data_IF_408299831909
#
_entry.id   IF_408299831909
#
_cell.length_a   1.000
_cell.length_b   1.000
_cell.length_c   1.000
_cell.angle_alpha   90.00
_cell.angle_beta   90.00
_cell.angle_gamma   90.00
#
_symmetry.space_group_name_H-M   'P 1'
#
loop_
_entity.id
_entity.type
_entity.pdbx_description
1 polymer ?
#
# COMPACT_ATOMS: atom_id res chain seq x y z
N UNK A 1 32.05 9.84 70.70
CA UNK A 1 33.55 9.74 70.02
C UNK A 1 33.53 10.74 68.53
N UNK A 2 34.22 11.78 68.44
CA UNK A 2 34.82 12.05 67.14
C UNK A 2 33.87 12.27 66.04
N UNK A 3 34.27 13.97 65.51
CA UNK A 3 33.44 14.18 63.95
C UNK A 3 34.76 13.91 63.23
N UNK A 4 34.58 13.90 62.08
CA UNK A 4 35.19 14.36 61.02
C UNK A 4 34.31 14.06 59.40
N UNK A 5 34.51 15.47 58.71
CA UNK A 5 34.10 15.88 57.39
C UNK A 5 35.28 15.56 56.41
N UNK A 6 35.21 15.39 55.43
CA UNK A 6 35.81 15.38 54.17
C UNK A 6 35.27 16.04 52.67
N UNK A 7 35.35 17.04 52.37
CA UNK A 7 35.06 17.48 51.14
C UNK A 7 35.64 16.92 50.20
N UNK A 8 35.41 16.45 49.26
CA UNK A 8 35.85 15.88 48.20
C UNK A 8 35.24 16.84 47.20
N UNK A 9 35.71 18.09 46.47
CA UNK A 9 35.54 18.94 45.33
C UNK A 9 35.76 18.45 43.99
N UNK A 10 34.73 18.53 43.17
CA UNK A 10 35.10 18.92 41.88
C UNK A 10 35.70 17.95 40.70
N UNK A 11 35.37 17.42 40.13
CA UNK A 11 35.40 16.85 38.36
C UNK A 11 34.67 17.25 37.34
N UNK A 12 34.78 18.78 37.27
CA UNK A 12 34.35 19.31 35.98
C UNK A 12 34.79 18.53 34.59
N UNK A 13 33.11 18.19 33.82
CA UNK A 13 33.42 18.07 32.23
C UNK A 13 34.20 17.72 31.36
N UNK A 14 33.86 16.65 30.77
CA UNK A 14 34.66 16.36 29.80
C UNK A 14 33.44 15.16 28.91
N UNK A 15 33.17 15.73 27.71
CA UNK A 15 31.68 15.34 26.31
C UNK A 15 31.64 13.97 26.27
N UNK A 16 30.75 13.48 26.22
CA UNK A 16 30.70 12.00 25.60
C UNK A 16 29.38 11.78 24.99
N UNK A 17 29.57 11.79 23.73
CA UNK A 17 27.94 11.65 22.95
C UNK A 17 28.27 10.07 22.80
N UNK A 18 27.01 9.79 23.33
CA UNK A 18 26.18 8.78 22.24
C UNK A 18 24.34 8.53 23.63
N UNK A 19 23.60 9.18 23.23
CA UNK A 19 22.27 9.17 23.23
C UNK A 19 22.16 8.44 22.08
N UNK A 20 22.18 7.05 22.59
CA UNK A 20 20.98 6.15 21.39
C UNK A 20 19.80 5.99 21.81
N UNK A 21 18.77 7.06 21.21
CA UNK A 21 17.91 6.92 21.57
C UNK A 21 16.93 5.78 20.44
N UNK A 22 16.57 4.89 21.52
CA UNK A 22 15.77 3.63 20.76
C UNK A 22 14.00 4.30 20.46
N UNK A 23 14.03 5.01 19.17
CA UNK A 23 12.89 5.78 18.76
C UNK A 23 12.10 4.38 18.16
N UNK A 24 11.31 3.81 18.92
CA UNK A 24 10.25 3.75 18.43
C UNK A 24 9.46 3.25 16.63
N UNK A 25 9.87 2.37 15.78
CA UNK A 25 9.57 2.49 14.85
C UNK A 25 7.97 2.71 13.76
N UNK A 26 7.13 2.12 14.83
CA UNK A 26 6.20 2.34 14.41
C UNK A 26 4.88 3.70 14.62
N UNK A 27 5.90 4.65 14.72
CA UNK A 27 5.17 6.20 14.88
C UNK A 27 5.65 6.70 13.95
N UNK A 28 6.44 6.52 12.91
CA UNK A 28 6.50 7.94 11.44
C UNK A 28 5.13 7.68 11.21
N UNK A 29 4.79 9.12 11.70
CA UNK A 29 3.19 9.48 11.27
C UNK A 29 3.87 9.82 9.49
N UNK A 30 3.39 8.88 8.64
CA UNK A 30 3.51 8.92 7.12
C UNK A 30 3.03 10.66 6.91
N UNK A 31 4.36 11.18 6.19
CA UNK A 31 3.97 12.71 5.66
C UNK A 31 2.86 12.89 4.52
N UNK A 32 1.88 13.73 4.57
CA UNK A 32 0.85 13.23 3.90
C UNK A 32 1.55 13.35 2.19
N UNK A 33 3.10 13.65 2.16
CA UNK A 33 3.32 13.75 0.36
C UNK A 33 3.98 12.24 -0.01
N UNK A 34 4.03 11.52 1.14
CA UNK A 34 4.75 10.10 1.06
C UNK A 34 3.38 9.14 0.45
N UNK A 35 1.88 9.23 0.91
CA UNK A 35 0.82 8.74 0.69
C UNK A 35 0.36 8.94 -0.71
N UNK A 36 0.43 10.01 -1.38
CA UNK A 36 0.18 10.59 -2.57
C UNK A 36 0.96 10.23 -3.69
N UNK A 37 2.22 9.86 -3.61
CA UNK A 37 3.33 9.66 -4.39
C UNK A 37 3.16 7.81 -4.29
N UNK A 38 3.04 7.26 -3.55
CA UNK A 38 2.27 5.60 -3.12
C UNK A 38 1.62 5.11 -3.49
N UNK A 39 0.17 5.90 -3.29
CA UNK A 39 -0.95 5.50 -4.38
C UNK A 39 -0.95 5.55 -5.78
N UNK A 40 -0.33 6.57 -6.25
CA UNK A 40 -0.49 6.66 -7.75
C UNK A 40 0.51 5.37 -8.09
N UNK A 41 1.70 4.91 -7.71
CA UNK A 41 3.03 3.48 -7.97
C UNK A 41 1.69 2.62 -8.10
N UNK A 42 0.99 2.13 -6.60
CA UNK A 42 0.40 1.07 -6.40
C UNK A 42 -0.84 0.82 -7.59
N UNK A 43 -1.40 1.94 -8.01
CA UNK A 43 -2.33 2.45 -8.89
C UNK A 43 -1.56 1.74 -10.57
N UNK A 44 -0.84 2.61 -11.16
CA UNK A 44 0.28 2.13 -11.81
C UNK A 44 0.74 0.63 -11.91
N UNK A 45 0.93 -0.24 -10.83
CA UNK A 45 0.95 -1.80 -10.81
C UNK A 45 0.00 -2.35 -11.10
N UNK A 46 -1.04 -1.95 -10.70
CA UNK A 46 -2.56 -2.53 -10.44
C UNK A 46 -3.04 -2.63 -11.84
N UNK A 47 -2.62 -1.04 -12.46
CA UNK A 47 -3.06 -1.07 -14.05
C UNK A 47 -2.51 -2.00 -14.56
N UNK A 48 -1.39 -2.46 -14.48
CA UNK A 48 -0.04 -3.64 -15.45
C UNK A 48 -0.62 -4.57 -15.93
N UNK A 49 -0.83 -5.21 -14.03
CA UNK A 49 -1.38 -6.42 -13.75
C UNK A 49 -2.67 -6.58 -14.25
N UNK A 50 -3.92 -5.98 -14.35
CA UNK A 50 -5.15 -6.06 -14.49
C UNK A 50 -5.27 -5.96 -16.52
N UNK A 51 -4.01 -4.98 -16.69
CA UNK A 51 -3.92 -5.15 -18.21
C UNK A 51 -3.32 -6.56 -18.91
N UNK A 52 -2.50 -7.19 -17.94
CA UNK A 52 -2.11 -8.39 -18.38
C UNK A 52 -3.32 -9.87 -18.05
N UNK A 53 -4.04 -10.10 -17.16
CA UNK A 53 -5.46 -10.36 -17.22
C UNK A 53 -5.96 -10.28 -18.32
N UNK A 54 -6.29 -9.08 -18.77
CA UNK A 54 -7.22 -9.01 -20.01
C UNK A 54 -6.82 -9.19 -21.02
N UNK A 55 -5.42 -9.07 -21.27
CA UNK A 55 -4.88 -10.26 -22.42
C UNK A 55 -4.43 -11.78 -22.12
N UNK A 56 -4.83 -12.21 -20.83
CA UNK A 56 -4.46 -13.65 -20.97
C UNK A 56 -5.29 -14.55 -21.42
N UNK A 57 -4.40 -15.66 -21.72
CA UNK A 57 -5.42 -16.88 -22.92
C UNK A 57 -5.66 -18.38 -22.00
N UNK A 58 -5.34 -17.98 -20.34
CA UNK A 58 -6.05 -19.15 -19.66
C UNK A 58 -6.54 -18.08 -17.96
N UNK A 59 -7.26 -19.60 -17.80
CA UNK A 59 -8.33 -18.96 -16.68
C UNK A 59 -7.37 -18.43 -15.76
N UNK A 60 -6.45 -19.68 -15.00
CA UNK A 60 -5.53 -19.41 -13.90
C UNK A 60 -4.18 -18.39 -14.20
N UNK A 61 -3.97 -17.89 -15.49
CA UNK A 61 -3.12 -16.20 -15.80
C UNK A 61 -3.82 -15.50 -15.68
N UNK A 62 -5.08 -15.05 -16.07
CA UNK A 62 -6.14 -14.10 -16.12
C UNK A 62 -6.05 -13.51 -13.84
N UNK A 63 -6.72 -14.98 -13.56
CA UNK A 63 -7.25 -15.19 -12.37
C UNK A 63 -5.62 -14.91 -11.06
N UNK A 64 -4.04 -14.88 -11.49
CA UNK A 64 -3.42 -14.35 -10.53
C UNK A 64 -2.97 -12.94 -10.93
N UNK A 65 -2.58 -13.07 -12.27
CA UNK A 65 -2.56 -11.49 -12.76
C UNK A 65 -3.48 -10.55 -12.09
N UNK A 66 -4.71 -11.06 -12.01
CA UNK A 66 -6.00 -10.20 -11.49
C UNK A 66 -5.95 -10.40 -10.15
N UNK A 67 -5.87 -11.28 -9.60
CA UNK A 67 -5.47 -11.18 -8.20
C UNK A 67 -3.90 -10.25 -7.70
N UNK A 68 -3.22 -10.55 -8.66
CA UNK A 68 -1.75 -9.22 -8.50
C UNK A 68 -2.70 -7.73 -8.09
N UNK A 69 -3.79 -7.43 -8.73
CA UNK A 69 -3.99 -5.95 -8.91
C UNK A 69 -5.26 -5.95 -7.63
N UNK A 70 -5.94 -7.10 -7.46
CA UNK A 70 -6.96 -6.95 -6.15
C UNK A 70 -5.77 -6.64 -4.93
N UNK A 71 -4.57 -7.51 -4.96
CA UNK A 71 -4.02 -7.23 -3.39
C UNK A 71 -3.31 -5.76 -3.39
N UNK A 72 -2.99 -5.03 -4.68
CA UNK A 72 -2.67 -3.76 -4.51
C UNK A 72 -3.81 -2.61 -4.17
N UNK A 73 -5.07 -2.82 -4.78
CA UNK A 73 -6.17 -1.86 -4.09
C UNK A 73 -6.90 -2.28 -2.88
N UNK A 74 -6.74 -3.75 -1.71
CA UNK A 74 -6.61 -3.92 -0.70
C UNK A 74 -5.56 -2.99 0.23
N UNK A 75 -4.18 -4.23 -0.22
CA UNK A 75 -3.08 -4.01 0.56
C UNK A 75 -3.38 -5.00 1.39
N UNK A 76 -2.70 -5.56 3.10
CA UNK A 76 -2.33 -6.44 3.44
C UNK A 76 -3.58 -6.61 4.87
N UNK A 77 -3.87 -5.00 4.59
CA UNK A 77 -5.59 -4.99 5.92
C UNK A 77 -6.63 -5.36 5.45
N UNK A 78 -6.66 -5.29 4.08
CA UNK A 78 -7.90 -5.34 3.11
C UNK A 78 -8.56 -6.71 3.04
N UNK A 79 -9.91 -6.73 3.85
CA UNK A 79 -10.87 -7.56 3.54
C UNK A 79 -10.74 -9.12 2.56
N UNK A 80 -10.29 -7.86 0.85
CA UNK A 80 -10.35 -9.12 -0.17
C UNK A 80 -8.90 -9.75 -0.27
N UNK A 81 -8.02 -9.29 0.24
CA UNK A 81 -6.56 -9.49 0.26
C UNK A 81 -6.23 -11.16 0.51
N UNK A 82 -5.08 -11.66 -0.60
CA UNK A 82 -5.20 -13.22 -0.68
C UNK A 82 -3.34 -13.26 -0.93
N UNK A 83 -2.83 -13.59 0.12
CA UNK A 83 -1.79 -13.12 0.47
C UNK A 83 -0.99 -14.64 -0.49
N UNK A 84 -2.51 -15.98 -0.97
CA UNK A 84 -1.58 -16.87 -2.02
C UNK A 84 -1.75 -15.85 -3.63
N UNK A 85 -1.93 -14.62 -4.09
CA UNK A 85 -1.75 -14.50 -5.30
C UNK A 85 -0.44 -13.61 -5.26
N UNK A 86 0.07 -13.52 -3.85
CA UNK A 86 1.40 -12.58 -3.83
C UNK A 86 1.39 -11.15 -3.80
N UNK A 87 1.73 -10.55 -3.08
CA UNK A 87 1.47 -9.05 -3.14
C UNK A 87 2.86 -7.73 -3.59
N UNK A 88 2.44 -7.95 -5.26
CA UNK A 88 3.42 -7.07 -5.76
C UNK A 88 3.44 -5.56 -5.47
N UNK A 89 2.59 -5.32 -4.42
CA UNK A 89 2.79 -3.83 -4.23
C UNK A 89 3.02 -3.46 -2.74
N UNK A 90 3.66 -4.41 -2.43
CA UNK A 90 4.47 -4.38 -1.51
C UNK A 90 5.60 -3.33 -1.12
N UNK A 91 5.41 -2.61 -0.08
CA UNK A 91 6.42 -1.15 0.16
C UNK A 91 6.32 -0.05 -0.92
N UNK A 92 5.12 0.16 -1.68
CA UNK A 92 4.56 0.77 -2.21
C UNK A 92 3.38 1.54 -1.60
N UNK A 93 2.98 1.14 -0.45
CA UNK A 93 1.57 1.60 0.37
C UNK A 93 0.64 0.67 0.97
N UNK A 94 0.11 1.02 1.49
CA UNK A 94 -1.35 0.31 2.70
C UNK A 94 -2.15 0.10 2.14
N UNK A 95 -1.77 0.13 0.39
CA UNK A 95 -3.40 -0.17 -0.73
C UNK A 95 -4.17 0.76 -0.90
N UNK A 96 -4.47 0.63 -2.30
CA UNK A 96 -4.84 1.60 -2.69
C UNK A 96 -6.49 2.72 -2.24
N UNK A 97 -7.42 1.62 -1.92
CA UNK A 97 -8.64 2.25 -0.87
C UNK A 97 -8.10 2.80 0.16
N UNK A 98 -7.10 2.51 0.97
CA UNK A 98 -6.47 2.98 2.35
C UNK A 98 -5.49 4.65 2.19
N UNK A 99 -4.72 4.31 1.15
CA UNK A 99 -3.63 5.81 0.90
C UNK A 99 -4.54 6.86 0.09
N UNK A 100 -5.83 6.32 -0.58
CA UNK A 100 -6.48 7.15 -0.94
C UNK A 100 -7.39 8.17 -0.21
N UNK A 101 -7.77 7.84 1.05
CA UNK A 101 -8.05 8.86 1.78
C UNK A 101 -7.09 10.26 1.86
N UNK A 102 -5.80 9.63 2.05
CA UNK A 102 -4.84 10.80 2.28
C UNK A 102 -4.58 11.74 1.06
N UNK A 103 -4.56 11.41 0.13
CA UNK A 103 -4.37 11.79 -1.49
C UNK A 103 -5.06 12.67 -1.89
N UNK A 104 -4.40 14.42 -2.23
CA UNK A 104 -5.40 14.67 -2.98
C UNK A 104 -6.21 14.84 -4.03
N UNK A 105 -7.51 15.15 -3.95
CA UNK A 105 -8.28 14.24 -5.27
C UNK A 105 -8.87 12.38 -5.41
N UNK A 106 -8.46 12.05 -3.71
CA UNK A 106 -8.38 10.84 -3.77
C UNK A 106 -9.93 10.68 -3.39
N UNK A 107 -10.92 11.38 -2.27
CA UNK A 107 -12.26 11.42 -2.18
C UNK A 107 -12.89 11.50 -3.43
N UNK A 108 -12.28 11.90 -4.64
CA UNK A 108 -13.26 12.09 -5.91
C UNK A 108 -13.21 11.08 -6.99
N UNK A 109 -12.24 10.02 -6.28
CA UNK A 109 -12.19 8.90 -7.59
C UNK A 109 -12.23 7.69 -6.73
N UNK A 110 -12.67 7.32 -5.69
CA UNK A 110 -12.73 6.51 -4.32
C UNK A 110 -13.78 5.66 -5.11
N UNK A 111 -14.85 6.20 -5.36
CA UNK A 111 -15.84 4.73 -5.65
C UNK A 111 -15.37 3.98 -6.91
N UNK A 112 -14.38 4.65 -8.25
CA UNK A 112 -14.10 4.20 -9.26
C UNK A 112 -13.15 3.18 -8.54
N UNK A 113 -12.80 3.69 -7.65
CA UNK A 113 -11.60 2.40 -6.69
C UNK A 113 -12.10 1.25 -6.17
N UNK A 114 -12.87 1.59 -5.61
CA UNK A 114 -14.54 0.37 -4.80
C UNK A 114 -14.99 -0.01 -5.93
N UNK A 115 -15.12 0.01 -7.08
CA UNK A 115 -15.91 -0.20 -8.24
C UNK A 115 -15.21 -1.51 -8.96
N UNK A 116 -13.68 -0.78 -8.94
CA UNK A 116 -12.80 -1.83 -9.26
C UNK A 116 -12.66 -3.05 -8.51
N UNK A 117 -12.12 -2.82 -7.12
CA UNK A 117 -12.19 -4.03 -6.17
C UNK A 117 -13.79 -5.42 -6.36
N UNK A 118 -14.40 -4.86 -6.60
CA UNK A 118 -15.67 -5.21 -6.69
C UNK A 118 -15.58 -6.21 -7.69
N UNK A 119 -15.22 -5.79 -8.96
CA UNK A 119 -14.96 -6.38 -10.82
C UNK A 119 -13.75 -7.37 -10.28
N UNK A 120 -12.60 -6.78 -9.44
CA UNK A 120 -11.54 -7.68 -9.35
C UNK A 120 -12.09 -8.93 -8.52
N UNK A 121 -12.74 -8.56 -6.98
CA UNK A 121 -13.30 -10.30 -6.89
C UNK A 121 -14.19 -10.89 -7.57
N UNK A 122 -14.74 -10.44 -8.54
CA UNK A 122 -16.01 -11.12 -9.27
C UNK A 122 -14.84 -11.44 -10.35
N UNK A 123 -13.67 -11.63 -10.69
CA UNK A 123 -13.09 -11.84 -11.53
C UNK A 123 -12.26 -12.78 -11.61
N UNK A 124 -11.60 -12.91 -10.16
CA UNK A 124 -11.11 -13.97 -9.44
C UNK A 124 -11.86 -14.87 -9.08
N UNK A 125 -12.92 -15.07 -8.72
CA UNK A 125 -14.47 -16.07 -8.27
C UNK A 125 -14.83 -16.46 -9.62
N UNK A 126 -14.81 -15.97 -10.91
CA UNK A 126 -15.68 -16.74 -11.81
C UNK A 126 -14.54 -17.94 -12.70
N UNK A 127 -15.40 -18.43 -13.11
CA UNK A 127 -14.85 -19.93 -14.06
C UNK A 127 -14.60 -20.01 -15.49
N UNK A 128 -15.07 -18.62 -15.91
CA UNK A 128 -15.21 -18.17 -17.14
C UNK A 128 -14.34 -17.32 -17.79
N UNK A 129 -13.60 -17.88 -18.51
CA UNK A 129 -12.29 -17.19 -19.04
C UNK A 129 -12.80 -15.65 -19.49
N UNK A 130 -13.77 -15.45 -20.57
CA UNK A 130 -14.68 -14.31 -21.23
C UNK A 130 -14.93 -13.01 -19.83
N UNK A 131 -15.09 -13.85 -18.61
CA UNK A 131 -15.64 -12.70 -17.54
C UNK A 131 -14.76 -12.28 -16.74
N UNK A 132 -13.78 -13.39 -16.86
CA UNK A 132 -12.32 -12.83 -16.19
C UNK A 132 -11.57 -11.87 -16.79
N UNK A 133 -11.27 -12.19 -18.06
CA UNK A 133 -10.90 -11.35 -18.91
C UNK A 133 -11.72 -9.23 -19.18
N UNK A 134 -13.02 -9.73 -19.33
CA UNK A 134 -13.67 -8.91 -19.15
C UNK A 134 -13.49 -7.70 -17.73
N UNK A 135 -13.68 -8.32 -17.25
CA UNK A 135 -13.64 -7.71 -15.44
C UNK A 135 -11.96 -7.30 -15.43
N UNK A 136 -10.94 -7.72 -15.66
CA UNK A 136 -9.77 -7.53 -15.52
C UNK A 136 -9.50 -5.90 -16.30
N UNK A 137 -10.43 -6.19 -17.69
CA UNK A 137 -10.33 -4.91 -18.42
C UNK A 137 -10.77 -4.04 -17.75
N UNK A 138 -11.75 -3.75 -16.88
CA UNK A 138 -12.60 -3.06 -16.39
C UNK A 138 -11.53 -2.58 -15.57
N UNK A 139 -11.07 -3.04 -14.75
CA UNK A 139 -10.38 -3.04 -13.52
C UNK A 139 -9.31 -1.95 -13.49
N UNK A 140 -8.48 -2.79 -15.05
CA UNK A 140 -7.46 -1.75 -15.95
C UNK A 140 -8.05 -0.08 -16.23
N UNK A 141 -9.42 0.25 -16.85
CA UNK A 141 -10.05 1.26 -17.18
C UNK A 141 -10.39 2.11 -16.10
N UNK A 142 -10.62 1.80 -14.75
CA UNK A 142 -11.28 2.55 -13.65
C UNK A 142 -9.81 2.93 -13.18
N UNK A 143 -9.12 2.45 -13.23
CA UNK A 143 -7.47 2.65 -12.07
C UNK A 143 -6.69 3.38 -13.14
N UNK A 144 -7.15 3.09 -14.62
CA UNK A 144 -6.72 4.38 -15.35
C UNK A 144 -7.21 5.61 -15.18
N UNK A 145 -8.36 5.61 -15.20
CA UNK A 145 -9.20 7.35 -14.43
C UNK A 145 -8.94 7.96 -13.71
N UNK A 146 -8.79 6.89 -12.52
CA UNK A 146 -8.54 7.26 -11.14
C UNK A 146 -7.19 7.97 -11.15
N UNK A 147 -6.01 7.05 -12.02
CA UNK A 147 -4.70 7.56 -11.97
C UNK A 147 -4.55 9.46 -12.79
N UNK A 148 -5.75 9.70 -13.18
CA UNK A 148 -5.70 10.91 -14.46
C UNK A 148 -6.04 11.71 -13.47
N UNK A 149 -6.73 11.82 -12.15
CA UNK A 149 -7.18 12.42 -11.31
C UNK A 149 -6.63 12.88 -10.09
N UNK A 150 -5.31 12.14 -9.95
CA UNK A 150 -4.22 11.79 -8.92
C UNK A 150 -3.19 12.80 -9.16
N UNK A 151 -3.12 14.23 -9.11
CA UNK A 151 -2.06 14.91 -9.46
C UNK A 151 -0.50 14.43 -8.38
#
# INVERSE_FOLDING_TARGET
>A
MRLVTVLGVVGLLLLGLAGVGYTDYHTRQQTPGAAASGVRRQIETAVTHAGFAAGGQSLAYVQQHLGHALNCIEGKGGRNFNAAWGHVCEGQGNGILTDLRGAAGGAAVQPLVEHADALAVTGVKTRDLTTARAAAAGVSALLKVAAEYLK
#
